data_IF_833952679809
#
_entry.id   IF_833952679809
#
_cell.length_a   1.000
_cell.length_b   1.000
_cell.length_c   1.000
_cell.angle_alpha   90.00
_cell.angle_beta   90.00
_cell.angle_gamma   90.00
#
_symmetry.space_group_name_H-M   'P 1'
#
loop_
_entity.id
_entity.type
_entity.pdbx_description
1 polymer ?
#
# COMPACT_ATOMS: atom_id res chain seq x y z
N UNK A 1 7.08 -4.06 -0.33
CA UNK A 1 5.62 -4.30 0.51
C UNK A 1 4.96 -5.70 0.20
N UNK A 2 5.04 -6.33 0.71
CA UNK A 2 4.41 -7.53 0.94
C UNK A 2 3.92 -8.69 2.10
N UNK A 3 2.52 -9.03 1.44
CA UNK A 3 1.58 -9.45 3.05
C UNK A 3 2.45 -10.90 2.71
N UNK A 4 2.40 -11.35 3.96
CA UNK A 4 2.98 -12.74 4.18
C UNK A 4 2.14 -13.80 4.81
N UNK A 5 1.16 -13.22 5.60
CA UNK A 5 -0.08 -13.88 6.56
C UNK A 5 -1.47 -13.06 6.97
N UNK A 6 -2.21 -13.44 6.94
CA UNK A 6 -3.64 -12.44 7.61
C UNK A 6 -4.04 -13.72 8.71
N UNK A 7 -4.33 -13.62 9.82
CA UNK A 7 -5.15 -14.38 10.69
C UNK A 7 -6.03 -13.90 11.13
N UNK A 8 -7.18 -14.87 10.74
CA UNK A 8 -8.29 -13.39 11.73
C UNK A 8 -8.87 -14.68 13.29
N UNK A 9 -9.31 -14.17 13.56
CA UNK A 9 -10.07 -15.48 15.05
C UNK A 9 -11.48 -14.39 15.67
N UNK A 10 -12.67 -14.62 15.55
CA UNK A 10 -14.00 -14.36 15.81
C UNK A 10 -14.07 -12.61 15.38
N UNK A 11 -13.63 -12.94 14.13
CA UNK A 11 -13.93 -11.76 12.96
C UNK A 11 -14.97 -11.90 12.17
N UNK A 12 -16.16 -11.37 12.36
CA UNK A 12 -17.37 -11.14 11.56
C UNK A 12 -17.75 -12.80 11.25
N UNK A 13 -17.15 -13.42 9.75
CA UNK A 13 -17.97 -14.48 9.94
C UNK A 13 -16.86 -15.82 10.16
N UNK A 14 -15.68 -15.40 10.46
CA UNK A 14 -14.72 -15.62 10.71
C UNK A 14 -14.63 -16.23 12.34
N UNK A 15 -15.44 -17.68 12.38
CA UNK A 15 -15.59 -17.53 13.89
C UNK A 15 -14.37 -18.56 15.07
N UNK A 16 -13.93 -19.19 14.17
CA UNK A 16 -12.79 -19.76 14.40
C UNK A 16 -11.22 -19.17 13.67
N UNK A 17 -10.16 -19.43 14.37
CA UNK A 17 -8.77 -18.77 13.88
C UNK A 17 -8.63 -19.39 12.53
N UNK A 18 -8.52 -18.59 11.45
CA UNK A 18 -8.50 -19.24 10.00
C UNK A 18 -7.20 -18.05 10.07
N UNK A 19 -6.65 -18.71 9.05
CA UNK A 19 -4.79 -18.20 8.47
C UNK A 19 -4.94 -18.70 7.20
N UNK A 20 -4.63 -17.18 6.78
CA UNK A 20 -4.60 -17.34 5.21
C UNK A 20 -2.95 -16.77 4.92
N UNK A 21 -2.30 -17.54 4.09
CA UNK A 21 -0.60 -17.44 4.17
C UNK A 21 -1.41 -16.81 2.10
N UNK A 22 0.01 -15.65 1.88
CA UNK A 22 0.12 -14.94 0.77
C UNK A 22 1.43 -15.44 0.11
N UNK A 23 1.74 -16.31 -0.91
CA UNK A 23 2.52 -15.99 -1.69
C UNK A 23 2.50 -15.34 -2.18
N UNK A 24 4.20 -14.88 -3.72
CA UNK A 24 4.65 -13.77 -4.43
C UNK A 24 3.40 -14.17 -5.96
N UNK A 25 2.98 -13.35 -6.12
CA UNK A 25 2.27 -12.97 -7.41
C UNK A 25 0.52 -12.66 -6.94
N UNK A 26 -0.42 -13.53 -7.62
CA UNK A 26 -2.01 -13.32 -7.24
C UNK A 26 -2.37 -14.01 -6.32
N UNK A 27 -3.10 -13.86 -5.77
CA UNK A 27 -3.72 -14.73 -4.49
C UNK A 27 -4.90 -14.37 -5.15
N UNK A 28 -5.94 -15.53 -5.39
CA UNK A 28 -7.33 -15.30 -5.76
C UNK A 28 -8.59 -15.89 -4.28
N UNK A 29 -9.14 -15.13 -3.51
CA UNK A 29 -9.98 -16.11 -2.98
C UNK A 29 -11.41 -16.13 -3.27
N UNK A 30 -12.11 -17.46 -3.17
CA UNK A 30 -13.27 -17.70 -4.17
C UNK A 30 -14.27 -18.50 -3.13
N UNK A 31 -14.95 -18.15 -3.73
CA UNK A 31 -16.34 -18.99 -2.60
C UNK A 31 -17.65 -18.78 -2.87
N UNK A 32 -18.68 -19.58 -2.42
CA UNK A 32 -20.41 -19.20 -2.60
C UNK A 32 -20.80 -17.47 -2.41
N UNK A 33 -21.48 -16.70 -2.36
CA UNK A 33 -22.24 -15.50 -2.28
C UNK A 33 -22.40 -15.73 -0.49
N UNK A 34 -22.22 -14.59 0.59
CA UNK A 34 -22.38 -15.23 1.25
C UNK A 34 -21.40 -16.04 2.69
N UNK A 35 -20.14 -16.20 1.95
CA UNK A 35 -19.13 -17.00 2.66
C UNK A 35 -18.24 -16.25 3.29
N UNK A 36 -18.62 -14.62 3.00
CA UNK A 36 -17.05 -13.79 3.84
C UNK A 36 -16.08 -13.58 3.06
N UNK A 37 -16.13 -13.95 1.85
CA UNK A 37 -14.92 -13.71 1.22
C UNK A 37 -13.66 -12.07 0.83
N UNK A 38 -15.70 -10.74 0.81
CA UNK A 38 -15.27 -9.56 1.20
C UNK A 38 -15.17 -9.43 2.41
N UNK A 39 -15.02 -10.76 3.33
CA UNK A 39 -14.91 -10.15 4.67
C UNK A 39 -13.29 -9.69 5.10
N UNK A 40 -12.59 -10.94 4.39
CA UNK A 40 -11.10 -10.90 4.39
C UNK A 40 -10.66 -9.60 3.54
N UNK A 41 -11.05 -8.80 2.92
CA UNK A 41 -10.36 -7.66 2.48
C UNK A 41 -10.77 -6.68 3.55
N UNK A 42 -11.97 -6.55 3.86
CA UNK A 42 -12.51 -5.39 5.25
C UNK A 42 -11.60 -5.53 6.51
N UNK A 43 -11.21 -7.23 6.70
CA UNK A 43 -10.15 -7.41 7.79
C UNK A 43 -8.59 -7.16 7.87
N UNK A 44 -8.20 -6.77 6.42
CA UNK A 44 -6.64 -6.08 6.16
C UNK A 44 -7.30 -4.40 6.32
N UNK A 45 -8.10 -3.99 5.77
CA UNK A 45 -8.25 -2.56 6.59
C UNK A 45 -8.85 -1.94 7.90
N UNK A 46 -9.63 -3.28 8.43
CA UNK A 46 -9.28 -3.20 9.95
C UNK A 46 -8.52 -3.25 10.44
N UNK A 47 -7.13 -3.94 10.19
CA UNK A 47 -5.78 -4.46 10.85
C UNK A 47 -4.61 -2.84 10.82
N UNK A 48 -4.67 -2.40 9.13
CA UNK A 48 -4.26 -1.12 8.68
C UNK A 48 -4.85 0.33 9.86
N UNK A 49 -5.40 -0.45 10.53
CA UNK A 49 -6.47 1.18 11.19
C UNK A 49 -7.80 2.09 10.56
N UNK A 50 -8.24 1.48 9.82
CA UNK A 50 -9.37 2.07 9.48
C UNK A 50 -10.55 2.29 10.83
N UNK A 51 -10.90 3.76 10.43
CA UNK A 51 -11.69 3.96 11.64
C UNK A 51 -13.24 4.21 11.00
N UNK A 52 -13.34 4.52 10.35
CA UNK A 52 -14.63 4.41 9.44
C UNK A 52 -15.57 2.81 9.53
N UNK A 53 -16.29 2.77 10.09
CA UNK A 53 -17.30 1.34 10.64
C UNK A 53 -17.79 1.62 9.17
N UNK A 54 -18.65 2.43 8.85
CA UNK A 54 -19.39 2.29 7.32
C UNK A 54 -18.40 1.54 6.00
N UNK A 55 -17.24 2.20 5.86
CA UNK A 55 -16.21 1.57 5.03
C UNK A 55 -16.11 0.07 5.33
N UNK A 56 -15.80 0.06 6.82
CA UNK A 56 -16.20 -1.35 7.24
C UNK A 56 -17.22 -2.39 6.84
N UNK A 57 -18.51 -1.95 6.47
CA UNK A 57 -19.66 -2.43 6.27
C UNK A 57 -20.09 -2.83 7.54
N UNK A 58 -20.42 -1.88 8.89
CA UNK A 58 -20.68 -2.08 10.59
C UNK A 58 -20.92 -0.40 10.80
N UNK A 59 -21.38 -0.74 11.84
CA UNK A 59 -21.96 0.51 12.56
C UNK A 59 -20.89 0.51 13.96
N UNK A 60 -20.62 -0.22 14.47
CA UNK A 60 -19.52 -0.50 15.95
C UNK A 60 -18.96 -1.78 16.02
N UNK A 61 -18.02 -1.38 16.98
CA UNK A 61 -17.01 -2.15 17.40
C UNK A 61 -17.47 -3.60 17.48
N UNK A 62 -18.57 -3.83 17.99
CA UNK A 62 -19.33 -4.96 18.19
C UNK A 62 -19.12 -5.60 17.26
N UNK A 63 -19.97 -5.03 15.95
CA UNK A 63 -20.27 -5.62 14.34
C UNK A 63 -19.37 -6.31 14.23
N UNK A 64 -17.91 -5.82 14.27
CA UNK A 64 -16.21 -6.45 13.68
C UNK A 64 -16.57 -7.95 14.72
N UNK A 65 -17.44 -8.32 15.75
CA UNK A 65 -16.80 -9.07 16.25
C UNK A 65 -18.20 -10.21 16.03
N UNK A 66 -18.02 -11.90 16.01
CA UNK A 66 -18.59 -12.95 15.53
C UNK A 66 -19.99 -12.85 15.89
N UNK A 67 -21.27 -12.42 15.77
CA UNK A 67 -22.34 -12.55 16.53
C UNK A 67 -22.69 -13.71 17.18
N UNK A 68 -22.23 -15.03 16.80
CA UNK A 68 -22.51 -16.31 16.29
C UNK A 68 -23.62 -16.61 15.53
N UNK A 69 -23.71 -17.72 15.56
CA UNK A 69 -25.04 -18.73 14.58
C UNK A 69 -25.47 -19.76 15.29
N UNK A 70 -26.93 -20.44 14.58
CA UNK A 70 -27.71 -21.61 15.19
C UNK A 70 -26.80 -22.61 15.90
N UNK A 71 -25.00 -23.09 15.23
CA UNK A 71 -24.09 -23.92 15.69
C UNK A 71 -23.26 -23.50 16.09
N UNK A 72 -22.77 -22.16 16.64
CA UNK A 72 -21.68 -21.72 17.27
C UNK A 72 -22.06 -20.33 18.36
N UNK A 73 -22.19 -20.70 19.52
CA UNK A 73 -21.81 -19.06 20.60
C UNK A 73 -21.15 -18.07 19.81
N UNK A 74 -21.61 -17.18 19.96
CA UNK A 74 -20.97 -15.64 19.84
C UNK A 74 -19.87 -15.48 20.61
N UNK A 75 -19.05 -14.93 19.68
CA UNK A 75 -17.20 -14.43 19.97
C UNK A 75 -17.38 -13.33 21.14
N UNK A 76 -16.30 -13.46 21.81
CA UNK A 76 -16.79 -12.19 22.96
C UNK A 76 -15.16 -11.10 22.26
N UNK A 77 -14.20 -11.45 21.49
CA UNK A 77 -13.29 -10.91 20.74
C UNK A 77 -13.68 -11.20 19.64
N UNK A 78 -12.94 -10.23 18.77
CA UNK A 78 -12.37 -10.48 17.43
C UNK A 78 -11.05 -9.84 17.20
N UNK A 79 -9.89 -10.99 16.66
CA UNK A 79 -8.74 -10.32 16.11
C UNK A 79 -8.29 -10.79 14.58
N UNK A 80 -7.72 -9.67 14.27
CA UNK A 80 -7.08 -9.71 12.92
C UNK A 80 -5.49 -9.26 12.94
N UNK A 81 -4.43 -10.35 12.46
CA UNK A 81 -3.26 -10.20 12.89
C UNK A 81 -3.00 -10.23 11.47
N UNK A 82 -1.82 -9.75 10.84
CA UNK A 82 -1.17 -8.96 9.90
C UNK A 82 -0.09 -9.03 9.63
N UNK A 83 1.03 -10.08 8.59
CA UNK A 83 2.19 -9.99 8.97
C UNK A 83 2.65 -9.33 7.87
N UNK A 84 3.74 -8.49 7.70
CA UNK A 84 4.11 -7.85 6.81
C UNK A 84 5.73 -7.87 6.72
N UNK A 85 6.12 -8.15 5.42
CA UNK A 85 7.45 -8.64 4.99
C UNK A 85 8.34 -7.16 4.65
N UNK A 86 9.26 -6.86 5.82
CA UNK A 86 10.00 -5.42 6.07
C UNK A 86 11.46 -5.83 5.35
N UNK A 87 12.01 -6.81 4.93
CA UNK A 87 13.31 -7.16 4.68
C UNK A 87 13.65 -5.78 3.70
N UNK A 88 12.80 -5.24 3.22
CA UNK A 88 13.31 -3.95 1.80
C UNK A 88 13.31 -2.59 2.91
N UNK A 89 13.46 -3.19 4.32
CA UNK A 89 13.56 -1.75 5.47
C UNK A 89 12.96 -0.39 4.70
N UNK A 90 11.14 -0.92 4.62
CA UNK A 90 10.28 0.13 3.66
C UNK A 90 9.44 0.60 4.78
N UNK A 91 9.10 -0.03 6.11
CA UNK A 91 8.97 0.49 7.47
C UNK A 91 10.39 0.84 8.10
N UNK A 92 9.87 2.36 8.90
CA UNK A 92 10.56 2.80 9.71
C UNK A 92 11.38 2.14 10.76
N UNK A 93 11.11 0.88 11.01
CA UNK A 93 11.31 -1.04 12.01
C UNK A 93 12.42 -1.23 11.69
N UNK A 94 13.45 -1.74 12.44
CA UNK A 94 14.88 -2.55 12.83
C UNK A 94 13.87 -4.21 13.01
N UNK A 95 12.92 -4.28 12.36
CA UNK A 95 12.28 -5.69 12.12
C UNK A 95 12.33 -6.03 10.67
N UNK A 96 12.94 -7.32 10.12
CA UNK A 96 12.28 -7.99 8.87
C UNK A 96 11.21 -8.07 8.71
N UNK A 97 10.45 -8.58 9.76
CA UNK A 97 8.87 -9.20 10.07
C UNK A 97 8.04 -8.00 10.86
N UNK A 98 6.96 -7.84 10.52
CA UNK A 98 6.60 -6.96 11.01
C UNK A 98 4.99 -7.03 11.50
N UNK A 99 4.43 -7.77 12.47
CA UNK A 99 3.16 -8.20 12.99
C UNK A 99 2.32 -7.09 13.31
N UNK A 100 1.37 -6.65 13.00
CA UNK A 100 0.44 -5.83 13.38
C UNK A 100 -1.33 -6.32 14.06
N UNK A 101 -1.13 -6.07 15.29
CA UNK A 101 -2.71 -7.18 15.30
C UNK A 101 -3.63 -6.21 15.81
N UNK A 102 -5.05 -6.62 15.45
CA UNK A 102 -5.82 -5.08 16.22
C UNK A 102 -6.59 -6.57 16.73
N UNK A 103 -7.03 -5.92 18.22
CA UNK A 103 -8.24 -6.87 19.07
C UNK A 103 -9.66 -5.77 19.01
N UNK A 104 -10.73 -6.46 19.16
CA UNK A 104 -11.52 -5.82 20.04
C UNK A 104 -12.81 -6.49 20.52
N UNK A 105 -13.14 -5.95 21.57
CA UNK A 105 -13.81 -6.60 22.85
C UNK A 105 -15.38 -6.34 23.10
N UNK A 106 -16.04 -7.26 22.97
CA UNK A 106 -17.57 -6.86 23.54
C UNK A 106 -18.09 -5.67 24.83
N UNK A 107 -16.60 -5.39 25.13
CA UNK A 107 -16.53 -4.62 26.55
C UNK A 107 -16.78 -2.64 25.46
N UNK A 108 -15.97 -2.92 24.36
CA UNK A 108 -16.54 -1.81 23.48
C UNK A 108 -14.73 -1.07 23.37
N UNK A 109 -13.61 -2.08 24.11
CA UNK A 109 -12.43 -1.89 24.28
C UNK A 109 -11.70 -2.16 22.72
N UNK A 110 -10.67 -1.57 22.28
CA UNK A 110 -9.92 -2.26 21.00
C UNK A 110 -8.63 -1.77 21.71
N UNK A 111 -7.71 -3.04 21.12
CA UNK A 111 -6.50 -3.10 21.31
C UNK A 111 -5.42 -3.22 19.95
N UNK A 112 -4.27 -2.62 19.83
CA UNK A 112 -3.52 -2.61 18.98
C UNK A 112 -2.26 -3.35 19.59
N UNK A 113 -1.72 -4.20 18.65
CA UNK A 113 -0.56 -4.66 18.95
C UNK A 113 0.82 -4.59 17.91
N UNK A 114 1.88 -4.32 18.42
CA UNK A 114 3.08 -4.45 17.28
C UNK A 114 4.25 -5.28 17.58
N UNK A 115 4.09 -6.43 16.34
CA UNK A 115 5.14 -7.38 17.25
C UNK A 115 4.74 -8.16 18.43
N UNK A 116 3.23 -8.06 18.98
CA UNK A 116 3.09 -8.82 20.55
C UNK A 116 2.78 -7.82 21.72
N UNK A 117 3.73 -6.57 21.17
CA UNK A 117 3.74 -5.72 22.09
C UNK A 117 2.50 -4.50 21.77
N UNK A 118 1.82 -3.84 23.16
CA UNK A 118 0.68 -3.34 22.93
C UNK A 118 1.29 -1.71 22.75
N UNK A 119 0.30 -0.79 22.00
CA UNK A 119 0.56 0.13 21.65
C UNK A 119 -0.81 0.89 21.21
N UNK A 120 0.07 2.20 20.66
CA UNK A 120 -1.84 3.26 20.58
C UNK A 120 -1.77 3.29 19.35
N UNK A 121 -2.95 3.43 18.92
CA UNK A 121 -3.41 3.38 17.10
C UNK A 121 -2.90 4.44 16.50
N UNK A 122 -2.62 5.43 17.50
CA UNK A 122 -1.69 6.92 16.60
C UNK A 122 -0.11 6.68 16.41
N UNK A 123 0.32 5.45 17.01
CA UNK A 123 1.76 4.80 17.02
C UNK A 123 1.99 4.12 15.41
N UNK A 124 0.70 3.20 15.65
CA UNK A 124 0.20 2.36 13.89
C UNK A 124 0.26 3.40 12.82
N UNK A 125 -0.91 4.47 13.10
CA UNK A 125 -1.14 5.43 11.90
C UNK A 125 -0.03 6.14 11.38
N UNK A 126 0.50 6.27 12.37
CA UNK A 126 1.87 7.52 12.15
C UNK A 126 2.89 6.69 11.48
N UNK A 127 3.18 5.09 11.92
CA UNK A 127 4.18 4.16 11.45
C UNK A 127 3.72 4.24 10.16
N UNK A 128 2.69 3.95 9.13
CA UNK A 128 2.05 3.25 8.44
C UNK A 128 1.94 4.67 7.51
N UNK A 129 1.83 5.73 8.03
CA UNK A 129 1.68 7.19 7.18
C UNK A 129 3.26 7.75 6.85
N UNK A 130 4.63 7.39 7.54
CA UNK A 130 5.94 7.28 7.19
C UNK A 130 6.32 6.04 6.41
N UNK A 131 5.38 5.08 5.95
CA UNK A 131 5.36 4.69 5.07
C UNK A 131 4.59 4.62 3.56
N UNK A 132 3.89 5.73 3.85
CA UNK A 132 3.22 6.03 2.23
C UNK A 132 2.43 5.41 2.20
N UNK A 133 1.70 4.22 3.10
CA UNK A 133 0.59 3.61 3.48
C UNK A 133 -0.93 4.42 3.34
N UNK A 134 -0.67 5.44 4.52
CA UNK A 134 -1.56 6.30 5.48
C UNK A 134 -2.30 6.81 4.16
N UNK A 135 -1.34 7.71 2.82
CA UNK A 135 -2.25 8.10 1.53
C UNK A 135 -2.25 6.86 0.50
N UNK A 136 -2.22 5.87 0.68
CA UNK A 136 -2.32 4.99 -0.49
C UNK A 136 -3.78 4.14 -0.01
N UNK A 137 -4.51 4.47 0.89
CA UNK A 137 -5.62 3.85 0.74
C UNK A 137 -6.41 3.05 -0.14
N UNK A 138 -6.22 3.49 -1.42
CA UNK A 138 -6.43 2.84 -2.64
C UNK A 138 -5.50 1.37 -3.13
N UNK A 139 -4.82 0.71 -2.08
CA UNK A 139 -4.63 -0.65 -2.31
C UNK A 139 -5.93 -1.56 -2.15
N UNK A 140 -6.79 -1.03 -1.68
CA UNK A 140 -7.30 -2.25 -0.86
C UNK A 140 -9.13 -1.83 -1.63
N UNK A 141 -9.24 -1.92 -3.06
CA UNK A 141 -10.15 -1.75 -3.85
C UNK A 141 -11.91 -2.43 -3.41
N UNK A 142 -12.64 -1.89 -3.20
CA UNK A 142 -14.05 -2.57 -2.44
C UNK A 142 -14.92 -2.84 -3.30
N UNK A 143 -16.17 -3.55 -2.94
CA UNK A 143 -16.85 -4.08 -3.94
C UNK A 143 -17.89 -2.46 -4.06
N UNK A 144 -18.02 -2.24 -5.71
CA UNK A 144 -19.24 -0.82 -5.92
C UNK A 144 -17.73 0.35 -5.63
N UNK A 145 -16.71 0.01 -5.16
CA UNK A 145 -15.69 1.66 -5.63
C UNK A 145 -15.63 1.81 -7.24
N UNK A 146 -15.96 1.02 -8.20
CA UNK A 146 -15.47 1.30 -9.28
C UNK A 146 -16.98 1.83 -9.76
N UNK A 147 -17.95 1.68 -9.31
CA UNK A 147 -19.00 2.55 -9.88
C UNK A 147 -19.53 3.75 -9.58
N UNK A 148 -18.76 3.83 -8.06
CA UNK A 148 -18.62 4.71 -7.52
C UNK A 148 -17.69 6.24 -8.13
N UNK A 149 -16.51 5.58 -8.21
CA UNK A 149 -15.60 6.58 -9.32
C UNK A 149 -16.36 6.78 -10.68
N UNK A 150 -16.97 5.66 -11.18
CA UNK A 150 -17.82 6.33 -12.84
C UNK A 150 -18.39 7.65 -12.25
N UNK A 151 -19.60 7.34 -11.03
CA UNK A 151 -20.68 8.18 -10.80
C UNK A 151 -19.86 9.82 -10.11
N UNK A 152 -18.68 9.79 -9.70
CA UNK A 152 -17.91 11.15 -9.23
C UNK A 152 -18.60 11.93 -9.99
N UNK A 153 -18.59 13.34 -9.08
CA UNK A 153 -18.21 14.39 -10.25
C UNK A 153 -17.19 15.01 -10.19
N UNK A 154 -17.24 16.05 -11.17
CA UNK A 154 -16.01 16.27 -11.81
C UNK A 154 -14.78 16.91 -11.25
N UNK A 155 -15.28 17.65 -9.98
CA UNK A 155 -13.93 17.98 -8.96
C UNK A 155 -13.71 17.09 -8.12
N UNK A 156 -14.38 15.97 -7.75
CA UNK A 156 -13.94 14.96 -7.07
C UNK A 156 -13.26 13.79 -7.63
N UNK A 157 -13.56 13.63 -9.16
CA UNK A 157 -12.48 12.83 -9.96
C UNK A 157 -11.55 13.41 -9.81
N UNK A 158 -11.07 15.10 -10.20
CA UNK A 158 -9.79 15.86 -10.44
C UNK A 158 -8.93 14.98 -9.20
N UNK A 159 -9.55 15.11 -8.07
CA UNK A 159 -8.78 14.97 -6.75
C UNK A 159 -8.43 13.55 -6.21
N UNK A 160 -9.01 12.63 -7.36
CA UNK A 160 -8.72 11.46 -7.12
C UNK A 160 -7.31 11.25 -8.09
N UNK A 161 -7.33 11.85 -9.62
CA UNK A 161 -6.51 11.87 -10.45
C UNK A 161 -5.76 12.75 -9.66
N UNK A 162 -5.52 13.93 -9.29
CA UNK A 162 -4.16 14.32 -8.71
C UNK A 162 -3.20 13.49 -7.80
N UNK A 163 -4.32 12.71 -6.36
CA UNK A 163 -3.86 11.84 -5.86
C UNK A 163 -2.82 10.66 -6.17
N UNK A 164 -3.53 10.01 -7.51
CA UNK A 164 -3.33 8.84 -8.16
C UNK A 164 -1.77 9.71 -9.16
N UNK A 165 -1.70 10.82 -9.24
CA UNK A 165 -0.48 11.36 -10.11
C UNK A 165 0.73 11.27 -8.96
N UNK A 166 0.28 12.19 -8.17
CA UNK A 166 1.49 12.37 -6.71
C UNK A 166 2.24 10.83 -6.17
N UNK A 167 0.92 9.65 -6.36
CA UNK A 167 1.83 8.39 -5.80
C UNK A 167 2.48 8.15 -6.76
N UNK A 168 2.65 8.49 -8.55
CA UNK A 168 3.33 8.00 -9.42
C UNK A 168 4.59 8.72 -9.36
N UNK A 169 4.09 10.21 -9.06
CA UNK A 169 5.45 10.48 -9.18
C UNK A 169 6.52 10.37 -7.94
N UNK A 170 5.70 10.07 -6.42
CA UNK A 170 6.44 9.34 -5.30
C UNK A 170 6.97 8.47 -5.56
N UNK A 171 6.62 7.46 -6.25
CA UNK A 171 7.21 6.07 -6.70
C UNK A 171 8.34 6.05 -7.73
N UNK A 172 8.69 7.23 -8.25
CA UNK A 172 9.81 7.30 -8.89
C UNK A 172 10.45 8.68 -9.17
N UNK A 173 10.25 8.58 -7.28
CA UNK A 173 11.34 9.85 -6.72
C UNK A 173 12.83 8.64 -6.19
N UNK A 174 14.04 9.28 -7.52
CA UNK A 174 14.83 8.43 -6.73
C UNK A 174 15.11 8.72 -5.12
N UNK A 175 15.63 7.15 -4.67
CA UNK A 175 15.74 7.19 -3.15
C UNK A 175 17.14 8.43 -2.58
N UNK A 176 16.97 9.57 -1.46
CA UNK A 176 17.49 9.99 -1.44
C UNK A 176 18.67 9.60 -0.91
N UNK A 177 19.62 10.57 -1.43
CA UNK A 177 21.25 9.86 -1.21
C UNK A 177 22.00 10.07 0.35
N UNK A 178 21.93 8.93 1.12
CA UNK A 178 21.85 9.23 2.83
C UNK A 178 23.27 9.71 3.13
N UNK A 179 24.03 10.61 2.21
CA UNK A 179 25.23 11.52 2.69
C UNK A 179 25.29 13.25 2.09
N UNK A 180 24.13 13.26 1.69
CA UNK A 180 24.37 15.07 1.33
C UNK A 180 23.50 15.92 2.20
N UNK A 181 23.72 16.75 3.29
CA UNK A 181 23.45 18.14 3.67
C UNK A 181 23.47 18.92 2.71
N UNK A 182 22.97 19.16 1.70
CA UNK A 182 22.45 20.34 0.95
C UNK A 182 21.48 19.94 0.23
N UNK A 183 20.71 21.69 -0.14
CA UNK A 183 19.60 21.69 -0.94
C UNK A 183 19.86 22.11 -2.32
N UNK A 184 18.59 21.50 -2.87
CA UNK A 184 18.99 20.76 -4.43
C UNK A 184 19.04 21.29 -5.86
N UNK A 185 19.85 22.70 -6.00
CA UNK A 185 20.05 23.04 -7.40
C UNK A 185 21.14 22.33 -7.72
N UNK A 186 22.33 22.02 -6.72
CA UNK A 186 23.55 21.86 -6.97
C UNK A 186 24.30 20.17 -7.19
N UNK A 187 23.26 19.42 -6.99
CA UNK A 187 23.90 17.62 -6.61
C UNK A 187 24.42 17.59 -8.61
N UNK A 188 24.06 18.46 -9.61
CA UNK A 188 24.04 17.67 -11.00
C UNK A 188 24.71 18.22 -11.80
N UNK A 189 25.90 19.20 -11.16
CA UNK A 189 26.72 20.06 -11.89
C UNK A 189 28.31 19.89 -11.27
N UNK A 190 28.97 19.12 -11.55
CA UNK A 190 30.72 18.62 -11.43
C UNK A 190 30.70 17.25 -11.90
N UNK A 191 30.66 17.15 -13.02
CA UNK A 191 32.08 16.07 -13.32
C UNK A 191 32.57 16.58 -14.77
N UNK A 192 32.94 17.98 -14.77
CA UNK A 192 33.62 18.33 -16.17
C UNK A 192 34.99 17.21 -16.26
N UNK A 193 35.05 15.77 -16.30
CA UNK A 193 36.41 15.37 -16.48
C UNK A 193 37.44 15.95 -17.71
N UNK A 194 38.00 16.67 -17.29
CA UNK A 194 39.21 17.08 -18.17
C UNK A 194 40.09 16.03 -18.37
N UNK A 195 40.16 15.67 -19.42
CA UNK A 195 40.93 14.63 -20.48
C UNK A 195 41.35 15.52 -21.30
N UNK A 196 42.85 16.05 -20.30
CA UNK A 196 44.08 16.41 -21.39
C UNK A 196 45.39 15.32 -21.84
N UNK A 197 44.83 15.55 -22.91
CA UNK A 197 45.49 14.58 -24.60
C UNK A 197 44.83 14.87 -25.86
N UNK A 198 45.58 16.22 -26.17
CA UNK A 198 46.62 16.50 -26.48
C UNK A 198 47.72 15.61 -28.01
N UNK A 199 46.69 15.64 -28.96
CA UNK A 199 47.40 15.77 -30.37
C UNK A 199 46.62 16.01 -31.62
N UNK A 200 47.25 17.04 -32.34
CA UNK A 200 47.09 17.45 -33.67
C UNK A 200 46.47 16.80 -34.69
N UNK A 201 45.45 18.09 -35.00
CA UNK A 201 45.54 18.24 -37.02
C UNK A 201 45.32 17.08 -38.13
N UNK A 202 44.77 17.50 -39.03
CA UNK A 202 43.90 19.07 -39.72
C UNK A 202 42.68 18.97 -40.55
N UNK A 203 42.28 20.01 -40.88
CA UNK A 203 41.38 19.76 -41.73
C UNK A 203 41.57 20.02 -43.27
N UNK A 204 40.56 18.91 -43.62
CA UNK A 204 40.04 19.08 -44.94
C UNK A 204 38.92 19.04 -45.83
N UNK A 205 38.41 19.80 -46.40
CA UNK A 205 37.70 19.46 -47.53
C UNK A 205 37.41 18.26 -48.09
N UNK A 206 35.28 18.63 -48.26
CA UNK A 206 34.55 17.14 -48.38
C UNK A 206 33.21 17.68 -48.17
N UNK A 207 32.31 17.84 -49.83
CA UNK A 207 31.07 17.73 -49.80
C UNK A 207 31.03 16.22 -50.77
N UNK A 208 29.90 15.34 -50.13
CA UNK A 208 29.02 15.26 -51.58
C UNK A 208 27.61 15.43 -51.16
N UNK A 209 26.82 16.06 -51.03
CA UNK A 209 25.31 15.54 -52.13
C UNK A 209 24.22 15.25 -51.57
N UNK A 210 22.81 15.42 -51.67
CA UNK A 210 21.62 15.45 -51.35
C UNK A 210 21.24 14.57 -52.40
N UNK A 211 20.32 13.61 -52.61
CA UNK A 211 19.13 13.26 -53.42
C UNK A 211 18.25 13.87 -53.24
N UNK A 212 17.39 14.39 -53.72
CA UNK A 212 16.16 15.13 -53.94
C UNK A 212 15.32 13.67 -54.23
N UNK A 213 14.46 13.34 -54.07
CA UNK A 213 12.89 12.97 -54.71
C UNK A 213 13.00 11.82 -55.57
N UNK A 214 11.58 10.96 -55.34
CA UNK A 214 11.01 10.46 -56.14
C UNK A 214 9.34 10.30 -55.64
N UNK A 215 8.75 10.30 -56.02
CA UNK A 215 7.17 9.80 -55.86
C UNK A 215 7.05 9.03 -57.38
N UNK A 216 5.48 8.02 -57.08
CA UNK A 216 5.24 7.14 -57.85
C UNK A 216 5.34 5.72 -57.66
N UNK A 217 4.08 4.67 -57.44
CA UNK A 217 3.00 5.09 -57.33
C UNK A 217 2.02 4.97 -56.62
#
# INVERSE_FOLDING_TARGET
>A
MKLKKLVLQGYKTFASKTEFVFDDGITAVVGPNGSGKSNVADAVRWVLGEQSYSTLRGKKTTDMIFAGSQKRARAGMAQATLTLDNSDGWLPIEYAEVEISRRAYRSGENEYLLNGQKVRRMDISDLLAKAGLAEQTYTIIGQGLIDQALSLKADERRALFEEAGQAITRANAPAPCANCKKPKPTCCASTTFWARFGRALPRSSGRPAVPKATNKW
#
